data_IF_944473994606
#
_entry.id   IF_944473994606
#
_cell.length_a   1.000
_cell.length_b   1.000
_cell.length_c   1.000
_cell.angle_alpha   90.00
_cell.angle_beta   90.00
_cell.angle_gamma   90.00
#
_symmetry.space_group_name_H-M   'P 1'
#
loop_
_entity.id
_entity.type
_entity.pdbx_description
1 polymer ?
#
# COMPACT_ATOMS: atom_id res chain seq x y z
N UNK A 1 10.09 -25.22 -12.15
CA UNK A 1 11.68 -25.66 -12.60
C UNK A 1 11.52 -26.19 -13.94
N UNK A 2 11.98 -27.05 -14.39
CA UNK A 2 12.19 -27.44 -15.54
C UNK A 2 11.75 -26.79 -16.67
N UNK A 3 10.48 -26.18 -17.14
CA UNK A 3 10.38 -24.76 -17.80
C UNK A 3 11.32 -23.80 -17.56
N UNK A 4 11.86 -23.07 -16.22
CA UNK A 4 12.38 -22.13 -16.08
C UNK A 4 13.84 -22.17 -17.18
N UNK A 5 14.44 -23.43 -16.39
CA UNK A 5 15.78 -23.78 -17.08
C UNK A 5 15.47 -24.25 -18.95
N UNK A 6 14.56 -24.63 -19.10
CA UNK A 6 14.54 -24.91 -20.86
C UNK A 6 14.39 -23.75 -21.47
N UNK A 7 14.00 -22.70 -20.73
CA UNK A 7 13.54 -21.31 -21.27
C UNK A 7 15.08 -20.53 -20.67
N UNK A 8 15.89 -21.29 -20.18
CA UNK A 8 17.03 -20.39 -20.35
C UNK A 8 17.29 -19.22 -19.14
N UNK A 9 16.21 -19.66 -18.11
CA UNK A 9 16.35 -18.65 -17.05
C UNK A 9 17.17 -19.34 -15.58
N UNK A 10 18.08 -18.78 -15.28
CA UNK A 10 18.98 -19.39 -14.22
C UNK A 10 19.56 -18.51 -13.37
N UNK A 11 19.64 -18.27 -12.14
CA UNK A 11 19.16 -19.70 -11.28
C UNK A 11 17.57 -19.79 -10.89
N UNK A 12 17.27 -20.99 -11.38
CA UNK A 12 15.99 -21.37 -11.07
C UNK A 12 15.43 -21.90 -9.97
N UNK A 13 14.64 -21.64 -8.88
CA UNK A 13 15.15 -21.79 -7.29
C UNK A 13 13.60 -22.05 -6.83
N UNK A 14 13.31 -22.75 -5.85
CA UNK A 14 12.36 -22.59 -5.31
C UNK A 14 12.29 -22.30 -3.65
N UNK A 15 12.13 -21.99 -3.14
CA UNK A 15 11.86 -21.20 -1.89
C UNK A 15 10.50 -21.46 -1.10
N UNK A 16 11.09 -22.20 0.31
CA UNK A 16 9.73 -22.92 0.79
C UNK A 16 9.98 -21.72 1.76
N UNK A 17 8.45 -21.30 2.24
CA UNK A 17 8.22 -20.25 3.41
C UNK A 17 7.01 -20.90 4.48
N UNK A 18 7.45 -20.26 6.02
CA UNK A 18 5.94 -20.87 7.06
C UNK A 18 5.35 -19.55 7.36
N UNK A 19 4.05 -19.90 6.56
CA UNK A 19 3.16 -18.90 6.60
C UNK A 19 2.35 -18.68 8.15
N UNK A 20 2.60 -17.69 8.86
CA UNK A 20 2.36 -17.10 10.12
C UNK A 20 0.76 -16.95 10.07
N UNK A 21 0.16 -16.89 11.44
CA UNK A 21 -1.32 -16.54 11.41
C UNK A 21 -1.80 -14.86 11.55
N UNK A 22 -0.87 -14.14 11.71
CA UNK A 22 -0.74 -12.89 11.89
C UNK A 22 -2.00 -11.90 10.24
N UNK A 23 -2.79 -11.39 10.32
CA UNK A 23 -3.87 -10.40 9.58
C UNK A 23 -4.34 -11.54 8.79
N UNK A 24 -4.52 -12.22 8.85
CA UNK A 24 -5.52 -13.64 8.22
C UNK A 24 -4.53 -14.62 7.06
N UNK A 25 -5.12 -15.39 6.67
CA UNK A 25 -4.14 -16.57 5.78
C UNK A 25 -3.31 -15.50 4.50
N UNK A 26 -4.34 -14.85 3.91
CA UNK A 26 -4.02 -14.28 2.47
C UNK A 26 -2.78 -13.29 2.68
N UNK A 27 -3.29 -12.32 4.01
CA UNK A 27 -1.98 -11.14 4.39
C UNK A 27 -0.50 -11.48 4.98
N UNK A 28 -0.98 -13.04 5.64
CA UNK A 28 0.49 -13.66 5.77
C UNK A 28 1.40 -14.54 4.86
N UNK A 29 0.05 -14.87 4.04
CA UNK A 29 0.91 -15.76 2.50
C UNK A 29 1.60 -14.59 1.66
N UNK A 30 1.13 -13.51 2.07
CA UNK A 30 1.56 -12.51 0.58
C UNK A 30 2.74 -11.52 1.76
N UNK A 31 3.08 -11.63 2.94
CA UNK A 31 3.88 -11.47 3.05
C UNK A 31 5.28 -11.97 3.25
N UNK A 32 4.89 -13.74 3.85
CA UNK A 32 5.82 -14.70 3.72
C UNK A 32 6.60 -14.75 2.49
N UNK A 33 5.67 -14.51 1.54
CA UNK A 33 6.09 -14.60 -0.20
C UNK A 33 6.64 -13.04 -0.36
N UNK A 34 6.31 -11.82 -0.04
CA UNK A 34 7.84 -10.98 -0.14
C UNK A 34 9.12 -10.92 0.45
N UNK A 35 8.84 -11.43 1.77
CA UNK A 35 10.08 -11.95 2.30
C UNK A 35 11.31 -12.53 1.49
N UNK A 36 11.07 -14.04 1.18
CA UNK A 36 11.62 -14.73 0.52
C UNK A 36 11.72 -14.30 -0.76
N UNK A 37 10.74 -13.44 -1.33
CA UNK A 37 11.44 -12.53 -2.95
C UNK A 37 12.70 -11.84 -2.57
N UNK A 38 12.47 -10.67 -1.12
CA UNK A 38 13.43 -10.18 -0.70
C UNK A 38 14.83 -11.15 -0.62
N UNK A 39 14.56 -11.41 0.49
CA UNK A 39 15.80 -12.14 0.85
C UNK A 39 16.79 -12.78 -0.79
N UNK A 40 15.99 -13.36 -1.32
CA UNK A 40 16.81 -13.96 -2.87
C UNK A 40 16.71 -12.91 -3.47
N UNK A 41 16.44 -11.92 -3.56
CA UNK A 41 17.00 -10.82 -4.62
C UNK A 41 18.33 -10.09 -3.68
N UNK A 42 18.41 -10.09 -2.46
CA UNK A 42 19.66 -9.62 -2.14
C UNK A 42 20.54 -10.75 -2.11
N UNK A 43 20.33 -11.71 -1.45
CA UNK A 43 21.31 -12.98 -2.04
C UNK A 43 22.05 -12.93 -3.31
N UNK A 44 21.11 -13.12 -4.90
CA UNK A 44 21.74 -12.94 -5.77
C UNK A 44 21.61 -11.43 -6.61
N UNK A 45 22.21 -10.62 -5.58
CA UNK A 45 22.29 -9.21 -6.06
C UNK A 45 21.52 -8.56 -7.16
N UNK A 46 20.11 -9.18 -7.17
CA UNK A 46 19.18 -8.42 -8.27
C UNK A 46 18.32 -7.33 -8.19
N UNK A 47 18.88 -6.23 -9.03
CA UNK A 47 18.59 -4.99 -9.41
C UNK A 47 16.65 -4.88 -9.17
N UNK A 48 16.19 -5.71 -9.69
CA UNK A 48 15.23 -5.67 -10.08
C UNK A 48 14.33 -7.55 -9.89
N UNK A 49 12.66 -6.99 -9.04
CA UNK A 49 11.97 -8.23 -8.88
C UNK A 49 10.71 -7.92 -10.12
N UNK A 50 11.03 -8.90 -11.05
CA UNK A 50 9.47 -9.10 -11.91
C UNK A 50 8.30 -9.65 -11.01
N UNK A 51 7.29 -9.01 -11.41
CA UNK A 51 5.99 -9.53 -11.03
C UNK A 51 4.99 -9.69 -11.77
N UNK A 52 4.10 -10.98 -11.80
CA UNK A 52 3.17 -11.30 -13.06
C UNK A 52 1.99 -10.73 -13.13
N UNK A 53 2.14 -9.34 -12.40
CA UNK A 53 0.05 -8.85 -12.03
C UNK A 53 0.19 -8.06 -13.19
N UNK A 54 -1.42 -8.34 -13.57
CA UNK A 54 -2.31 -8.10 -14.73
C UNK A 54 -3.33 -6.95 -14.38
N UNK A 55 -3.87 -6.62 -15.32
CA UNK A 55 -5.33 -5.60 -15.40
C UNK A 55 -5.98 -5.77 -14.53
N UNK A 56 -6.46 -7.19 -14.26
CA UNK A 56 -7.37 -7.93 -14.27
C UNK A 56 -7.03 -7.80 -11.95
N UNK A 57 -5.47 -7.85 -12.02
CA UNK A 57 -5.32 -8.36 -10.73
C UNK A 57 -5.31 -6.46 -9.26
N UNK A 58 -5.72 -5.82 -10.64
CA UNK A 58 -5.71 -4.24 -10.33
C UNK A 58 -6.84 -4.03 -9.67
N UNK A 59 -7.77 -4.40 -10.77
CA UNK A 59 -9.42 -4.28 -10.57
C UNK A 59 -9.91 -4.72 -9.14
N UNK A 60 -9.05 -5.88 -9.28
CA UNK A 60 -9.53 -7.07 -7.87
C UNK A 60 -8.88 -5.96 -6.80
N UNK A 61 -7.35 -5.91 -6.48
CA UNK A 61 -7.02 -4.80 -5.53
C UNK A 61 -8.05 -3.46 -5.42
N UNK A 62 -8.52 -3.07 -6.00
CA UNK A 62 -9.13 -1.33 -6.20
C UNK A 62 -10.64 -2.25 -5.69
N UNK A 63 -11.48 -2.99 -6.05
CA UNK A 63 -12.51 -3.35 -5.55
C UNK A 63 -12.68 -3.70 -3.69
N UNK A 64 -11.19 -4.75 -3.46
CA UNK A 64 -10.92 -5.12 -1.99
C UNK A 64 -10.69 -3.58 -1.27
N UNK A 65 -9.73 -2.34 -2.36
CA UNK A 65 -9.33 -1.45 -1.59
C UNK A 65 -11.00 -0.49 -1.21
N UNK A 66 -11.84 -0.24 -2.21
CA UNK A 66 -12.98 0.19 -1.83
C UNK A 66 -13.47 -0.62 -0.54
N UNK A 67 -13.84 -1.59 -0.59
CA UNK A 67 -14.90 -2.57 0.52
C UNK A 67 -14.09 -2.48 2.02
N UNK A 68 -12.93 -2.10 1.75
CA UNK A 68 -11.96 -1.62 3.04
C UNK A 68 -12.27 -0.29 3.48
N UNK A 69 -12.82 0.91 2.73
CA UNK A 69 -13.05 2.18 3.21
C UNK A 69 -11.78 3.10 3.19
N UNK A 70 -10.90 2.81 3.11
CA UNK A 70 -10.21 3.53 2.92
C UNK A 70 -9.50 4.22 1.81
N UNK A 71 -8.92 5.47 2.35
CA UNK A 71 -8.95 7.10 1.54
C UNK A 71 -8.28 6.86 0.16
N UNK A 72 -7.68 7.79 -0.97
CA UNK A 72 -7.73 7.72 -2.12
C UNK A 72 -6.15 6.34 -2.72
N UNK A 73 -5.46 6.79 -1.58
CA UNK A 73 -4.60 5.41 -1.45
C UNK A 73 -4.71 3.80 -1.48
N UNK A 74 -5.39 4.19 -1.06
CA UNK A 74 -6.52 2.26 -1.46
C UNK A 74 -6.75 2.10 -2.81
N UNK A 75 -7.31 3.50 -3.61
CA UNK A 75 -7.41 3.27 -4.87
C UNK A 75 -7.01 3.07 -5.53
N UNK A 76 -5.82 3.40 -5.62
CA UNK A 76 -4.26 3.81 -5.99
C UNK A 76 -4.02 2.66 -7.18
N UNK A 77 -4.30 1.47 -6.03
CA UNK A 77 -4.31 -0.16 -6.59
C UNK A 77 -3.00 -0.22 -6.25
N UNK A 78 -2.11 -1.32 -7.31
CA UNK A 78 -0.66 -1.81 -7.28
C UNK A 78 -0.11 -0.32 -8.12
N UNK A 79 0.89 -0.11 -7.95
CA UNK A 79 1.99 0.54 -8.62
C UNK A 79 2.71 -0.39 -9.26
N UNK A 80 2.69 -0.13 -10.89
CA UNK A 80 3.70 -0.68 -11.87
C UNK A 80 5.43 -0.78 -11.53
N UNK A 81 5.77 0.55 -10.50
CA UNK A 81 7.22 0.50 -10.00
C UNK A 81 6.98 0.39 -8.19
N UNK A 82 7.78 -0.28 -7.39
CA UNK A 82 7.65 0.29 -6.24
C UNK A 82 8.69 -0.64 -5.44
N UNK A 83 9.99 0.31 -5.49
CA UNK A 83 11.17 -0.07 -4.70
C UNK A 83 12.14 -0.59 -6.15
N UNK A 84 12.26 -2.44 -5.41
CA UNK A 84 13.10 -3.26 -6.54
C UNK A 84 12.15 -3.78 -7.44
N UNK A 85 10.38 -3.60 -7.01
CA UNK A 85 9.14 -4.25 -7.77
C UNK A 85 9.31 -3.98 -9.11
N UNK A 86 8.78 -4.75 -9.94
CA UNK A 86 8.73 -3.81 -10.90
C UNK A 86 7.15 -5.21 -11.78
N UNK A 87 6.11 -4.01 -11.89
CA UNK A 87 4.80 -5.17 -12.95
C UNK A 87 4.79 -4.61 -14.35
N UNK A 88 5.70 -5.48 -15.00
CA UNK A 88 5.54 -4.79 -16.35
C UNK A 88 4.00 -5.59 -17.16
N UNK A 89 3.44 -6.19 -16.54
CA UNK A 89 1.73 -7.06 -17.51
C UNK A 89 0.73 -5.95 -16.64
N UNK A 90 0.88 -5.16 -16.05
CA UNK A 90 -0.02 -4.33 -14.94
C UNK A 90 -1.02 -3.64 -16.06
N UNK A 91 -1.23 -3.61 -17.17
CA UNK A 91 -1.87 -2.52 -18.09
C UNK A 91 -2.25 -3.89 -19.12
N UNK A 92 -1.90 -5.09 -19.06
CA UNK A 92 -2.96 -6.58 -20.21
C UNK A 92 -3.67 -6.82 -19.13
N UNK A 93 -4.75 -7.34 -19.80
CA UNK A 93 -5.86 -8.27 -19.40
C UNK A 93 -5.39 -9.99 -19.02
N UNK A 94 -5.40 -10.48 -18.48
CA UNK A 94 -4.92 -11.85 -17.90
C UNK A 94 -5.26 -12.50 -19.37
N UNK A 95 -6.43 -12.64 -19.47
CA UNK A 95 -6.75 -13.13 -20.96
C UNK A 95 -5.65 -13.36 -21.87
N UNK A 96 -4.90 -12.14 -21.88
CA UNK A 96 -3.31 -11.80 -22.90
C UNK A 96 -2.62 -12.81 -22.66
N UNK A 97 -2.00 -13.17 -21.33
CA UNK A 97 -1.24 -13.80 -20.55
C UNK A 97 -1.32 -15.16 -20.72
N UNK A 98 -3.24 -15.49 -20.91
CA UNK A 98 -3.09 -16.43 -21.10
C UNK A 98 -2.32 -17.36 -22.03
N UNK A 99 -3.32 -16.29 -22.92
CA UNK A 99 -3.29 -16.72 -24.59
C UNK A 99 -1.29 -16.89 -25.19
N UNK A 100 -0.83 -16.07 -24.21
CA UNK A 100 0.66 -15.68 -24.48
C UNK A 100 1.49 -17.47 -24.24
N UNK A 101 0.75 -17.80 -23.05
CA UNK A 101 1.01 -18.99 -22.44
C UNK A 101 1.04 -20.41 -23.34
N UNK A 102 -0.36 -20.39 -23.99
CA UNK A 102 -0.75 -20.86 -25.06
C UNK A 102 0.17 -21.01 -26.18
N UNK A 103 0.48 -19.81 -26.84
CA UNK A 103 1.54 -19.81 -27.68
C UNK A 103 2.65 -20.00 -27.89
N UNK A 104 3.26 -19.82 -26.61
CA UNK A 104 4.51 -20.71 -26.42
C UNK A 104 4.63 -22.08 -25.90
N UNK A 105 3.48 -22.61 -25.61
CA UNK A 105 3.17 -24.19 -25.51
C UNK A 105 3.46 -24.63 -23.80
N UNK A 106 2.89 -22.96 -23.25
CA UNK A 106 3.68 -23.17 -21.97
C UNK A 106 2.42 -23.38 -21.03
N UNK A 107 2.69 -24.60 -20.00
CA UNK A 107 1.84 -24.73 -19.07
C UNK A 107 1.82 -24.55 -17.85
N UNK A 108 1.35 -23.21 -17.45
CA UNK A 108 0.94 -22.30 -16.31
C UNK A 108 0.70 -23.71 -15.07
N UNK A 109 1.20 -23.61 -13.59
CA UNK A 109 0.85 -24.59 -12.49
C UNK A 109 -0.64 -23.67 -12.29
N UNK A 110 -1.54 -24.56 -11.91
CA UNK A 110 -2.80 -24.25 -11.59
C UNK A 110 -2.95 -24.68 -10.19
N UNK A 111 -2.66 -23.73 -9.04
CA UNK A 111 -3.05 -23.50 -7.97
C UNK A 111 -4.41 -23.88 -7.03
N UNK A 112 -4.56 -24.75 -6.68
CA UNK A 112 -6.03 -25.41 -5.73
C UNK A 112 -6.75 -24.16 -5.59
N UNK A 113 -5.72 -23.09 -4.85
CA UNK A 113 -6.35 -22.17 -3.85
C UNK A 113 -7.08 -21.10 -4.35
N UNK A 114 -7.18 -20.88 -5.87
CA UNK A 114 -7.13 -19.90 -6.84
C UNK A 114 -8.89 -20.15 -6.80
N UNK A 115 -9.33 -21.38 -6.80
CA UNK A 115 -10.75 -21.69 -6.80
C UNK A 115 -11.17 -21.87 -5.36
N UNK A 116 -10.53 -21.51 -4.39
CA UNK A 116 -11.53 -21.75 -3.17
C UNK A 116 -12.17 -20.46 -2.81
N UNK A 117 -13.63 -20.40 -2.75
CA UNK A 117 -14.36 -19.46 -1.85
C UNK A 117 -14.14 -18.49 -0.75
N UNK A 118 -13.39 -19.33 0.14
CA UNK A 118 -13.14 -18.87 1.30
C UNK A 118 -11.91 -17.58 1.34
N UNK A 119 -11.34 -17.52 0.18
CA UNK A 119 -10.72 -16.22 -0.29
C UNK A 119 -11.72 -15.10 -0.92
N UNK A 120 -11.44 -14.08 -0.17
CA UNK A 120 -11.84 -12.90 -0.69
C UNK A 120 -11.45 -12.71 -2.37
N UNK A 121 -10.43 -12.57 -2.80
CA UNK A 121 -9.77 -12.43 -3.88
C UNK A 121 -10.64 -13.56 -4.77
N UNK A 122 -10.66 -14.38 -4.53
CA UNK A 122 -11.74 -15.35 -5.40
C UNK A 122 -12.50 -15.28 -5.86
N UNK A 123 -13.87 -14.60 -4.58
CA UNK A 123 -15.05 -14.13 -4.77
C UNK A 123 -15.06 -12.99 -5.38
N UNK A 124 -13.91 -11.88 -5.36
CA UNK A 124 -14.28 -11.06 -6.66
C UNK A 124 -13.85 -10.90 -7.98
N UNK A 125 -12.97 -12.32 -7.93
CA UNK A 125 -12.26 -12.38 -9.39
C UNK A 125 -13.46 -13.46 -10.00
N UNK A 126 -14.50 -14.72 -9.67
CA UNK A 126 -15.80 -15.33 -10.18
C UNK A 126 -16.84 -14.82 -9.81
N UNK A 127 -17.33 -13.57 -9.04
CA UNK A 127 -18.32 -13.27 -8.59
C UNK A 127 -18.41 -11.58 -9.05
N UNK A 128 -18.08 -11.03 -7.96
CA UNK A 128 -18.25 -9.73 -8.30
C UNK A 128 -17.26 -9.10 -9.48
N UNK A 129 -16.53 -9.36 -10.05
CA UNK A 129 -16.42 -8.80 -11.41
C UNK A 129 -17.12 -8.97 -12.60
N UNK A 130 -17.68 -10.82 -12.94
CA UNK A 130 -18.59 -11.37 -13.71
C UNK A 130 -19.80 -10.49 -13.76
N UNK A 131 -20.40 -10.32 -12.34
CA UNK A 131 -21.84 -9.53 -11.97
C UNK A 131 -21.58 -8.24 -12.41
N UNK A 132 -20.47 -7.12 -12.12
CA UNK A 132 -20.20 -5.84 -12.36
C UNK A 132 -20.41 -6.21 -14.56
N UNK A 133 -19.70 -6.49 -14.80
CA UNK A 133 -19.39 -6.83 -16.27
C UNK A 133 -20.79 -6.95 -17.19
N UNK A 134 -21.80 -8.11 -16.03
CA UNK A 134 -22.74 -8.32 -16.54
C UNK A 134 -23.62 -7.63 -16.30
N UNK A 135 -24.03 -6.56 -15.44
CA UNK A 135 -24.89 -5.49 -15.50
C UNK A 135 -24.34 -4.05 -15.65
N UNK A 136 -23.50 -4.25 -15.87
CA UNK A 136 -22.66 -2.49 -16.52
C UNK A 136 -21.77 -2.16 -17.71
N UNK A 137 -21.95 -3.37 -18.20
CA UNK A 137 -21.43 -3.85 -19.32
C UNK A 137 -20.09 -4.42 -19.43
N UNK A 138 -19.24 -4.44 -20.45
CA UNK A 138 -17.90 -4.73 -20.76
C UNK A 138 -16.53 -3.97 -20.17
N UNK A 139 -16.04 -4.00 -20.06
CA UNK A 139 -14.70 -3.42 -19.36
C UNK A 139 -14.62 -2.76 -17.83
N UNK A 140 -15.48 -3.04 -17.01
CA UNK A 140 -15.40 -2.87 -15.94
C UNK A 140 -13.77 -2.88 -15.23
N UNK A 141 -13.01 -3.91 -15.58
CA UNK A 141 -11.60 -4.04 -14.92
C UNK A 141 -10.71 -3.36 -15.46
N UNK A 142 -10.89 -2.46 -16.42
CA UNK A 142 -10.16 -1.32 -17.29
C UNK A 142 -10.52 -0.21 -16.45
N UNK A 143 -12.05 -0.24 -16.69
CA UNK A 143 -12.54 1.01 -16.15
C UNK A 143 -11.55 1.85 -14.32
N UNK A 144 -11.62 0.09 -13.87
CA UNK A 144 -11.09 0.36 -12.44
C UNK A 144 -9.68 0.20 -12.76
N UNK A 145 -8.95 -0.13 -12.98
CA UNK A 145 -7.64 -0.02 -13.24
C UNK A 145 -7.04 1.08 -13.80
N UNK A 146 -7.80 1.91 -14.26
CA UNK A 146 -7.95 3.42 -15.00
C UNK A 146 -8.00 4.66 -13.66
N UNK A 147 -8.66 3.97 -13.53
CA UNK A 147 -9.25 4.87 -11.80
C UNK A 147 -8.00 5.06 -10.99
N UNK A 148 -7.63 3.39 -10.47
CA UNK A 148 -6.55 3.53 -10.02
C UNK A 148 -5.23 4.60 -10.68
N UNK A 149 -5.38 4.39 -11.80
CA UNK A 149 -3.96 5.02 -12.36
C UNK A 149 -4.26 6.36 -11.88
N UNK A 150 -5.53 7.14 -12.34
CA UNK A 150 -5.64 8.65 -12.02
C UNK A 150 -5.25 8.53 -10.36
N UNK A 151 -6.37 8.40 -9.81
CA UNK A 151 -6.24 8.04 -8.15
C UNK A 151 -4.51 8.05 -7.68
N UNK A 152 -3.44 7.28 -8.23
CA UNK A 152 -2.57 6.97 -7.77
C UNK A 152 -1.81 8.15 -8.13
N UNK A 153 -1.69 9.09 -9.49
CA UNK A 153 -1.04 10.06 -10.23
C UNK A 153 -1.92 11.22 -8.40
N UNK A 154 -3.18 11.38 -8.65
CA UNK A 154 -3.77 12.51 -7.46
C UNK A 154 -2.69 12.25 -5.85
N UNK A 155 -2.70 11.34 -5.76
CA UNK A 155 -2.13 10.32 -4.37
C UNK A 155 -0.64 11.19 -4.47
N UNK A 156 0.10 10.44 -5.54
CA UNK A 156 1.60 11.08 -5.05
C UNK A 156 1.98 12.47 -5.57
N UNK A 157 1.11 13.48 -6.42
CA UNK A 157 1.27 14.81 -5.91
C UNK A 157 0.82 15.34 -4.62
N UNK A 158 -0.45 14.91 -3.88
CA UNK A 158 -0.84 15.39 -2.88
C UNK A 158 0.54 14.61 -1.64
N UNK A 159 1.18 13.72 -2.17
CA UNK A 159 2.33 13.04 -1.01
C UNK A 159 3.44 13.98 -1.25
N UNK A 160 4.06 14.18 -2.31
CA UNK A 160 4.86 15.36 -2.50
C UNK A 160 4.96 17.00 -1.73
N UNK A 161 3.43 17.11 -2.35
CA UNK A 161 3.03 18.80 -2.05
C UNK A 161 2.87 18.76 0.01
N UNK A 162 2.95 16.98 0.61
CA UNK A 162 2.82 17.15 2.07
C UNK A 162 4.28 17.52 2.09
N UNK A 163 5.06 16.54 1.20
CA UNK A 163 6.79 16.44 1.78
C UNK A 163 7.34 17.56 1.60
N UNK A 164 7.05 18.66 0.96
CA UNK A 164 7.32 20.06 0.80
C UNK A 164 6.81 20.96 2.25
N UNK A 165 5.40 20.73 2.36
CA UNK A 165 4.59 21.58 3.48
C UNK A 165 5.28 21.02 4.86
N UNK A 166 5.86 19.58 4.84
CA UNK A 166 6.41 19.10 5.87
C UNK A 166 7.81 19.90 6.36
N UNK A 167 8.45 19.74 5.18
CA UNK A 167 9.74 20.93 5.43
C UNK A 167 9.59 22.20 6.04
N UNK A 168 8.49 22.79 5.69
CA UNK A 168 8.24 24.17 6.19
C UNK A 168 7.50 24.20 7.11
N UNK A 169 7.13 23.26 7.69
CA UNK A 169 6.46 22.99 9.46
C UNK A 169 7.45 22.65 9.96
N UNK A 170 8.78 21.42 10.01
CA UNK A 170 9.57 20.95 11.03
C UNK A 170 10.31 22.29 11.44
N UNK A 171 10.15 22.34 12.91
CA UNK A 171 10.75 22.71 13.98
C UNK A 171 12.27 22.11 14.32
N UNK A 172 11.92 21.06 14.47
CA UNK A 172 13.00 19.84 14.66
C UNK A 172 12.54 18.41 14.62
N UNK A 173 13.32 17.61 14.13
CA UNK A 173 13.15 16.26 13.48
C UNK A 173 14.58 15.44 13.97
N UNK A 174 15.04 15.41 15.36
CA UNK A 174 15.73 14.88 15.68
C UNK A 174 15.85 14.04 16.75
N UNK A 175 16.19 12.43 16.48
CA UNK A 175 16.06 11.78 17.78
C UNK A 175 14.72 11.17 17.79
N UNK A 176 13.54 11.03 17.14
CA UNK A 176 12.20 10.72 17.21
C UNK A 176 11.59 11.92 18.46
N UNK A 177 12.21 12.80 18.38
CA UNK A 177 11.30 13.97 18.99
C UNK A 177 11.23 15.23 17.69
N UNK A 178 9.88 14.99 17.27
CA UNK A 178 9.19 15.78 15.80
C UNK A 178 8.23 16.97 16.33
N UNK A 179 8.79 18.15 16.20
CA UNK A 179 8.38 19.18 16.42
C UNK A 179 7.80 19.86 15.59
N UNK A 180 6.56 20.48 15.00
CA UNK A 180 5.88 21.30 14.13
C UNK A 180 5.23 22.39 14.45
N UNK A 181 5.60 23.45 13.55
CA UNK A 181 4.27 24.90 13.75
C UNK A 181 2.73 24.45 13.44
N UNK A 182 2.51 24.99 14.19
CA UNK A 182 0.33 24.73 14.48
C UNK A 182 0.29 25.64 13.56
N UNK A 183 0.98 26.99 13.57
CA UNK A 183 0.54 28.40 12.60
C UNK A 183 0.90 27.69 11.01
N UNK A 184 1.65 27.20 10.70
CA UNK A 184 1.93 26.88 9.38
C UNK A 184 1.06 25.73 9.07
N UNK A 185 0.42 24.49 9.71
CA UNK A 185 -0.27 23.47 9.35
C UNK A 185 -1.45 24.25 9.12
N UNK A 186 -2.27 25.04 9.95
CA UNK A 186 -3.82 25.52 9.69
C UNK A 186 -4.00 26.41 8.61
N UNK A 187 -2.54 26.64 7.61
CA UNK A 187 -2.83 27.36 6.28
C UNK A 187 -2.70 26.10 5.23
N UNK A 188 -2.66 24.72 5.48
CA UNK A 188 -2.50 23.57 4.62
C UNK A 188 -3.84 23.50 4.53
N UNK A 189 -4.60 22.75 3.48
CA UNK A 189 -5.56 22.52 2.93
C UNK A 189 -5.80 21.25 3.74
N UNK A 190 -6.43 20.31 4.19
CA UNK A 190 -7.21 19.38 5.20
C UNK A 190 -6.50 18.00 4.68
N UNK A 191 -6.62 17.60 3.19
CA UNK A 191 -5.87 16.53 2.63
C UNK A 191 -4.34 16.77 2.33
N UNK A 192 -3.39 17.46 2.56
CA UNK A 192 -1.77 17.96 2.38
C UNK A 192 -2.01 17.99 3.93
N UNK A 193 -2.31 18.68 4.84
CA UNK A 193 -2.36 18.81 6.36
C UNK A 193 -2.52 17.27 7.05
N UNK A 194 -3.12 17.00 6.62
CA UNK A 194 -3.41 15.17 7.10
C UNK A 194 -2.24 14.16 7.05
N UNK A 195 -1.44 14.67 5.98
CA UNK A 195 -0.26 13.75 5.02
C UNK A 195 1.02 14.44 5.98
N UNK A 196 1.34 15.87 6.17
CA UNK A 196 2.08 16.19 6.49
C UNK A 196 1.78 15.36 8.17
N UNK A 197 0.98 15.85 9.05
CA UNK A 197 0.66 14.89 10.00
C UNK A 197 1.14 13.35 10.61
N UNK A 198 0.48 12.75 9.12
CA UNK A 198 0.76 11.38 9.18
C UNK A 198 2.40 10.94 8.99
N UNK A 199 3.10 12.24 8.17
CA UNK A 199 4.55 12.02 7.79
C UNK A 199 5.33 12.40 9.59
N UNK A 200 4.77 13.00 9.90
CA UNK A 200 5.58 13.49 11.23
C UNK A 200 5.57 12.59 12.19
N UNK A 201 3.96 11.70 12.43
CA UNK A 201 4.23 10.63 13.20
C UNK A 201 5.16 9.77 12.38
N UNK A 202 4.98 9.21 11.68
CA UNK A 202 6.13 7.99 10.77
C UNK A 202 7.51 8.79 11.25
N UNK A 203 7.90 9.77 11.07
CA UNK A 203 9.20 10.08 11.19
C UNK A 203 9.42 10.35 12.94
N UNK A 204 8.54 10.58 13.75
CA UNK A 204 8.93 9.97 15.32
C UNK A 204 8.98 8.58 15.59
N UNK A 205 8.57 7.75 14.70
CA UNK A 205 8.41 5.96 14.61
C UNK A 205 7.51 5.48 15.12
N UNK A 206 6.33 6.01 14.55
CA UNK A 206 4.94 5.19 14.68
C UNK A 206 4.92 4.13 13.59
N UNK A 207 4.55 3.06 14.20
CA UNK A 207 4.70 1.52 13.11
C UNK A 207 3.87 2.06 11.83
N UNK A 208 4.19 1.86 11.10
CA UNK A 208 3.31 2.37 9.75
C UNK A 208 2.25 1.64 9.50
N UNK A 209 2.20 0.40 9.57
CA UNK A 209 1.16 -0.84 9.49
C UNK A 209 -0.05 -0.58 10.77
N UNK A 210 0.51 0.17 11.71
CA UNK A 210 -0.62 0.33 13.01
C UNK A 210 -0.99 1.32 13.40
N UNK A 211 -0.52 2.77 11.88
CA UNK A 211 -1.03 4.03 11.87
C UNK A 211 -1.82 4.54 11.18
N UNK A 212 -3.39 4.01 11.78
CA UNK A 212 -4.72 4.18 11.12
C UNK A 212 -4.59 5.99 10.77
N UNK A 213 -6.15 5.91 9.87
CA UNK A 213 -6.57 7.67 9.61
C UNK A 213 -7.47 7.81 10.81
N UNK A 214 -7.88 7.02 11.34
CA UNK A 214 -8.19 7.29 12.93
C UNK A 214 -7.15 8.22 14.00
N UNK A 215 -6.23 7.79 13.94
CA UNK A 215 -5.23 8.30 14.54
C UNK A 215 -4.84 9.81 14.08
N UNK A 216 -4.35 10.24 12.99
CA UNK A 216 -3.90 10.98 12.50
C UNK A 216 -5.28 12.07 12.38
N UNK A 217 -6.51 11.78 12.40
CA UNK A 217 -7.70 12.64 12.82
C UNK A 217 -7.71 13.23 13.97
N UNK A 218 -7.59 12.05 14.78
CA UNK A 218 -7.50 12.82 16.24
C UNK A 218 -6.47 13.90 16.79
N UNK A 219 -5.08 13.36 16.00
CA UNK A 219 -3.88 14.60 15.70
C UNK A 219 -4.17 16.06 14.96
N UNK A 220 -5.12 15.79 13.84
CA UNK A 220 -5.55 17.02 13.17
C UNK A 220 -6.40 17.48 14.18
N UNK A 221 -7.80 17.13 14.93
CA UNK A 221 -8.04 17.72 15.58
C UNK A 221 -7.23 18.94 16.80
N UNK A 222 -6.06 18.51 17.07
CA UNK A 222 -5.42 19.39 17.91
C UNK A 222 -4.81 20.37 17.23
N UNK A 223 -4.83 20.83 16.33
CA UNK A 223 -4.67 21.54 15.08
C UNK A 223 -5.90 22.71 14.47
N UNK A 224 -7.16 21.69 14.76
CA UNK A 224 -7.96 22.49 13.96
C UNK A 224 -8.91 23.03 14.89
N UNK A 225 -9.37 22.44 16.21
CA UNK A 225 -10.42 22.45 17.13
C UNK A 225 -10.08 22.26 18.75
N UNK A 226 -8.67 22.99 18.91
CA UNK A 226 -8.08 23.35 20.02
C UNK A 226 -8.89 24.21 21.23
N UNK A 227 -8.72 23.78 22.54
CA UNK A 227 -9.81 24.20 23.51
C UNK A 227 -8.54 23.23 24.66
N UNK A 228 -7.93 23.11 24.53
CA UNK A 228 -6.94 22.56 25.71
C UNK A 228 -7.17 21.21 26.06
N UNK A 229 -7.05 20.84 24.68
CA UNK A 229 -7.02 18.61 24.58
C UNK A 229 -5.64 18.26 25.83
N UNK A 230 -5.92 16.62 25.85
CA UNK A 230 -4.75 16.10 26.40
C UNK A 230 -4.05 15.42 25.19
N UNK A 231 -2.60 15.27 25.20
CA UNK A 231 -2.18 14.39 24.16
C UNK A 231 -2.90 12.80 23.68
N UNK A 232 -2.50 13.13 22.69
CA UNK A 232 -3.81 11.90 21.79
C UNK A 232 -2.16 10.43 21.66
N UNK A 233 -3.08 9.60 22.14
CA UNK A 233 -1.91 8.07 21.89
C UNK A 233 -1.93 7.70 20.68
N UNK A 234 -0.95 6.73 20.31
CA UNK A 234 -0.09 6.80 18.91
C UNK A 234 0.27 5.47 18.66
N UNK A 235 0.05 4.82 18.07
CA UNK A 235 1.01 3.10 18.08
C UNK A 235 2.42 3.40 17.99
N UNK A 236 2.76 2.21 19.05
CA UNK A 236 4.57 2.43 19.23
C UNK A 236 4.88 2.62 20.04
N UNK A 237 3.46 3.12 21.44
CA UNK A 237 4.00 4.05 22.31
C UNK A 237 4.73 5.54 22.69
N UNK A 238 4.07 5.92 20.85
CA UNK A 238 4.12 6.93 20.53
C UNK A 238 2.94 8.10 20.80
N UNK A 239 3.23 9.35 21.82
CA UNK A 239 2.17 10.54 21.65
C UNK A 239 2.36 11.54 20.48
N UNK A 240 1.36 12.20 20.45
CA UNK A 240 1.39 13.79 20.48
C UNK A 240 0.29 15.09 20.79
N UNK A 241 0.74 15.91 21.24
CA UNK A 241 0.61 16.92 21.70
C UNK A 241 0.47 18.21 21.10
N UNK A 242 -0.24 19.42 21.62
CA UNK A 242 0.05 20.90 21.05
C UNK A 242 0.39 21.55 22.60
N UNK A 243 1.57 22.12 22.68
CA UNK A 243 1.90 22.82 23.53
C UNK A 243 2.63 24.39 22.71
N UNK A 244 2.11 25.59 23.30
CA UNK A 244 2.20 26.81 22.35
C UNK A 244 2.44 26.92 21.25
N UNK A 245 1.22 26.20 20.59
CA UNK A 245 1.35 26.63 19.08
C UNK A 245 2.41 25.58 18.26
N UNK A 246 3.06 24.75 18.83
CA UNK A 246 3.97 23.79 18.35
C UNK A 246 3.05 22.42 18.58
N UNK A 247 3.19 22.00 17.40
CA UNK A 247 2.37 20.41 17.91
C UNK A 247 3.64 19.15 17.96
N UNK A 248 3.53 18.58 19.01
CA UNK A 248 5.19 17.68 19.31
C UNK A 248 4.44 16.06 19.31
N UNK A 249 5.39 15.11 18.63
CA UNK A 249 5.54 14.30 18.68
C UNK A 249 6.41 13.17 19.24
N UNK A 250 6.57 12.27 20.50
CA UNK A 250 7.68 11.34 20.75
C UNK A 250 6.79 10.58 21.69
N UNK A 251 7.65 9.42 22.08
CA UNK A 251 7.24 8.59 22.93
C UNK A 251 7.14 8.97 24.25
N UNK A 252 5.81 8.28 24.23
CA UNK A 252 5.33 8.49 25.86
C UNK A 252 6.21 8.41 27.57
N UNK A 253 6.27 9.11 28.12
CA UNK A 253 5.34 10.21 28.64
C UNK A 253 6.12 11.21 27.49
N UNK A 254 5.56 12.72 27.04
CA UNK A 254 6.19 13.71 26.94
C UNK A 254 6.66 14.71 27.89
N UNK A 255 7.41 14.69 28.67
CA UNK A 255 7.99 15.68 29.29
C UNK A 255 7.75 17.20 28.80
#
# INVERSE_FOLDING_TARGET
MKVARDVGLEPAEVLTVTVGAQGGPEAAAREARYAALAEAAERLKAETVLLGHTRDDQAETVLLGLARGSGLRSLSGMAARSGRYRRPLLDLPRATTVAACRAMGLTPWDDPHNEDPRYTRVRVRHTVLPVLEAELGPGVAEALARTAGLARQDADALDEWADTAYQNCALSDIGGLIKVTVAELEKLPDAVRRRVLRRAALAAGAPSGALSATHVLAVDRLVTNWRGQKAVDLPGGLSAVRRYGTLIFAISPIA
#
